data_IF_912799795497
#
_entry.id   IF_912799795497
#
_cell.length_a   1.000
_cell.length_b   1.000
_cell.length_c   1.000
_cell.angle_alpha   90.00
_cell.angle_beta   90.00
_cell.angle_gamma   90.00
#
_symmetry.space_group_name_H-M   'P 1'
#
loop_
_entity.id
_entity.type
_entity.pdbx_description
1 polymer ?
#
# COMPACT_ATOMS: atom_id res chain seq x y z
N UNK A 1 -16.29 -9.26 0.22
CA UNK A 1 -16.43 -10.21 -0.36
C UNK A 1 -14.68 -10.13 -0.83
N UNK A 2 -14.47 -8.99 -0.47
CA UNK A 2 -12.47 -9.13 -1.34
C UNK A 2 -11.60 -9.65 -0.04
N UNK A 3 -11.99 -9.49 1.22
CA UNK A 3 -11.32 -10.43 2.02
C UNK A 3 -11.68 -11.80 2.40
N UNK A 4 -12.92 -12.20 1.99
CA UNK A 4 -13.22 -13.48 2.43
C UNK A 4 -12.90 -13.99 1.71
N UNK A 5 -12.77 -14.01 0.55
CA UNK A 5 -12.74 -14.45 -1.11
C UNK A 5 -11.24 -14.33 -1.89
N UNK A 6 -9.85 -14.55 -1.29
CA UNK A 6 -8.69 -14.18 -1.85
C UNK A 6 -8.43 -14.84 -2.63
N UNK A 7 -8.71 -16.00 -2.31
CA UNK A 7 -8.26 -17.60 -3.63
C UNK A 7 -9.01 -17.66 -4.56
N UNK A 8 -10.73 -16.82 -4.63
CA UNK A 8 -11.67 -17.00 -5.36
C UNK A 8 -11.20 -15.46 -6.84
N UNK A 9 -11.21 -15.97 -7.53
CA UNK A 9 -10.74 -14.95 -8.73
C UNK A 9 -11.73 -14.45 -9.18
N UNK A 10 -13.12 -15.23 -9.04
CA UNK A 10 -14.20 -14.85 -9.65
C UNK A 10 -14.78 -13.76 -8.85
N UNK A 11 -14.87 -14.34 -7.35
CA UNK A 11 -15.44 -13.24 -6.32
C UNK A 11 -14.82 -11.78 -5.96
N UNK A 12 -13.31 -12.29 -6.64
CA UNK A 12 -12.73 -10.53 -6.72
C UNK A 12 -13.27 -9.95 -8.18
N UNK A 13 -13.49 -10.97 -8.96
CA UNK A 13 -13.53 -9.77 -10.27
C UNK A 13 -14.88 -9.10 -10.05
N UNK A 14 -15.82 -9.89 -9.43
CA UNK A 14 -17.52 -9.51 -9.13
C UNK A 14 -17.35 -8.36 -8.09
N UNK A 15 -16.40 -8.21 -6.83
CA UNK A 15 -16.74 -6.85 -5.98
C UNK A 15 -16.09 -5.81 -7.26
N UNK A 16 -14.77 -6.07 -7.80
CA UNK A 16 -13.95 -4.92 -8.76
C UNK A 16 -15.07 -4.41 -9.55
N UNK A 17 -15.86 -5.13 -9.96
CA UNK A 17 -17.04 -4.87 -10.92
C UNK A 17 -18.43 -3.87 -10.23
N UNK A 18 -18.42 -4.43 -9.41
CA UNK A 18 -19.41 -3.57 -8.37
C UNK A 18 -18.75 -2.21 -8.28
N UNK A 19 -17.67 -1.92 -7.49
CA UNK A 19 -17.26 -1.04 -7.51
C UNK A 19 -16.71 0.06 -8.45
N UNK A 20 -16.20 -0.58 -9.70
CA UNK A 20 -16.37 0.35 -10.89
C UNK A 20 -17.66 1.11 -11.53
N UNK A 21 -18.88 0.55 -10.66
CA UNK A 21 -19.99 0.94 -11.32
C UNK A 21 -20.29 2.24 -10.27
N UNK A 22 -19.65 2.18 -8.60
CA UNK A 22 -19.82 3.15 -8.20
C UNK A 22 -19.21 4.16 -8.23
N UNK A 23 -18.37 4.23 -8.91
CA UNK A 23 -16.95 5.10 -9.04
C UNK A 23 -17.54 6.04 -10.52
N UNK A 24 -17.89 5.18 -11.20
CA UNK A 24 -18.66 6.24 -12.11
C UNK A 24 -19.77 6.77 -12.31
N UNK A 25 -20.47 6.31 -11.14
CA UNK A 25 -21.99 7.44 -10.59
C UNK A 25 -21.28 8.90 -9.38
N UNK A 26 -19.91 8.31 -8.83
CA UNK A 26 -19.02 9.79 -8.55
C UNK A 26 -19.57 10.28 -7.11
N UNK A 27 -19.81 8.64 -6.32
CA UNK A 27 -20.24 9.00 -4.78
C UNK A 27 -19.55 7.24 -4.39
N UNK A 28 -17.73 7.27 -4.44
CA UNK A 28 -17.19 6.19 -4.25
C UNK A 28 -16.15 6.47 -3.27
N UNK A 29 -16.55 6.28 -1.61
CA UNK A 29 -15.95 6.34 -0.73
C UNK A 29 -14.41 5.84 -1.19
N UNK A 30 -13.22 6.89 -0.90
CA UNK A 30 -11.72 6.70 -1.03
C UNK A 30 -11.30 5.21 -0.62
N UNK A 31 -11.57 4.45 0.56
CA UNK A 31 -10.92 3.54 1.20
C UNK A 31 -11.75 2.01 -0.17
N UNK A 32 -12.83 1.98 -0.49
CA UNK A 32 -13.84 1.41 -1.33
C UNK A 32 -13.19 1.07 -2.58
N UNK A 33 -12.42 2.48 -3.21
CA UNK A 33 -11.48 2.84 -4.60
C UNK A 33 -10.77 2.00 -4.20
N UNK A 34 -9.69 2.26 -3.41
CA UNK A 34 -8.54 2.01 -2.98
C UNK A 34 -8.31 0.55 -3.16
N UNK A 35 -8.83 -0.18 -2.53
CA UNK A 35 -9.60 -1.89 -1.89
C UNK A 35 -9.70 -2.57 -3.48
N UNK A 36 -10.58 -1.45 -4.95
CA UNK A 36 -10.88 -2.06 -5.82
C UNK A 36 -9.73 -1.95 -6.74
N UNK A 37 -8.93 -1.22 -6.54
CA UNK A 37 -7.88 -1.41 -7.26
C UNK A 37 -6.09 -2.01 -6.78
N UNK A 38 -6.31 -1.86 -5.68
CA UNK A 38 -5.21 -3.36 -5.08
C UNK A 38 -5.45 -4.44 -5.38
N UNK A 39 -6.82 -4.89 -5.24
CA UNK A 39 -7.58 -6.13 -6.15
C UNK A 39 -7.36 -6.25 -7.86
N UNK A 40 -7.75 -5.32 -8.32
CA UNK A 40 -7.46 -5.51 -9.45
C UNK A 40 -5.80 -5.46 -9.97
N UNK A 41 -4.85 -5.28 -9.50
CA UNK A 41 -3.30 -5.47 -9.33
C UNK A 41 -3.06 -7.02 -9.09
N UNK A 42 -3.88 -7.35 -8.39
CA UNK A 42 -3.93 -8.96 -8.21
C UNK A 42 -4.41 -9.76 -9.22
N UNK A 43 -5.34 -9.54 -9.54
CA UNK A 43 -6.18 -10.27 -10.73
C UNK A 43 -5.19 -10.18 -11.69
N UNK A 44 -4.76 -8.80 -12.23
CA UNK A 44 -3.71 -8.54 -13.52
C UNK A 44 -2.70 -9.63 -13.15
N UNK A 45 -1.65 -9.44 -11.98
CA UNK A 45 -0.53 -10.34 -11.96
C UNK A 45 -1.15 -11.97 -12.17
N UNK A 46 -2.48 -12.65 -11.64
CA UNK A 46 -2.80 -13.92 -11.71
C UNK A 46 -2.92 -14.76 -12.97
N UNK A 47 -3.78 -13.23 -13.91
CA UNK A 47 -4.39 -13.64 -15.46
C UNK A 47 -3.46 -13.29 -16.25
N UNK A 48 -2.22 -12.87 -16.23
CA UNK A 48 -1.17 -12.04 -16.71
C UNK A 48 0.76 -13.13 -16.96
N UNK A 49 1.23 -13.07 -17.74
CA UNK A 49 2.54 -13.27 -17.56
C UNK A 49 3.45 -11.65 -16.74
N UNK A 50 3.98 -12.31 -15.71
CA UNK A 50 4.52 -10.97 -14.68
C UNK A 50 5.43 -10.07 -15.77
N UNK A 51 4.59 -8.93 -16.48
CA UNK A 51 5.40 -7.89 -17.19
C UNK A 51 5.61 -6.56 -16.70
N UNK A 52 5.92 -5.66 -16.88
CA UNK A 52 6.05 -3.83 -17.04
C UNK A 52 4.69 -3.06 -16.37
N UNK A 53 3.74 -4.36 -17.71
CA UNK A 53 2.51 -3.47 -17.30
C UNK A 53 1.69 -4.43 -15.87
N UNK A 54 2.07 -5.38 -15.44
CA UNK A 54 1.57 -5.56 -14.15
C UNK A 54 2.20 -5.26 -12.87
N UNK A 55 3.46 -4.63 -13.08
CA UNK A 55 4.26 -4.11 -12.17
C UNK A 55 3.76 -2.19 -12.41
N UNK A 56 3.55 -1.61 -13.13
CA UNK A 56 2.46 -0.66 -13.43
C UNK A 56 1.32 -0.29 -12.78
N UNK A 57 0.36 -1.25 -12.98
CA UNK A 57 -0.76 -1.47 -12.30
C UNK A 57 -0.74 -1.89 -10.94
N UNK A 58 -0.10 -2.04 -9.93
CA UNK A 58 0.49 -2.09 -8.65
C UNK A 58 0.84 -1.23 -8.54
N UNK A 59 1.74 -0.53 -8.68
CA UNK A 59 2.48 0.66 -8.54
C UNK A 59 1.23 2.01 -8.56
N UNK A 60 1.01 1.77 -9.58
CA UNK A 60 -0.12 2.91 -9.25
C UNK A 60 -1.47 2.91 -8.78
N UNK A 61 -2.24 1.75 -8.53
CA UNK A 61 -2.35 1.25 -7.32
C UNK A 61 -2.27 1.70 -5.86
N UNK A 62 -1.24 1.52 -5.71
CA UNK A 62 0.09 1.87 -4.56
C UNK A 62 -0.29 3.57 -4.04
N UNK A 63 0.30 4.04 -5.37
CA UNK A 63 0.43 5.61 -5.35
C UNK A 63 -0.92 6.24 -4.83
N UNK A 64 -2.25 5.94 -5.90
CA UNK A 64 -3.20 5.95 -5.74
C UNK A 64 -3.45 5.98 -4.00
N UNK A 65 -3.56 4.75 -3.27
CA UNK A 65 -3.88 4.51 -2.26
C UNK A 65 -3.10 5.39 -0.80
N UNK A 66 -2.05 5.48 -0.92
CA UNK A 66 -1.14 6.29 -0.38
C UNK A 66 -1.46 7.68 -0.27
N UNK A 67 -1.59 8.28 -1.46
CA UNK A 67 -2.15 9.45 -1.84
C UNK A 67 -3.54 10.04 -1.27
N UNK A 68 -4.28 8.89 -1.67
CA UNK A 68 -6.06 9.38 -0.75
C UNK A 68 -6.05 9.11 0.63
N UNK A 69 -5.50 8.44 1.08
CA UNK A 69 -5.15 8.16 2.34
C UNK A 69 -4.73 9.54 3.16
N UNK A 70 -3.68 10.00 2.47
CA UNK A 70 -2.79 11.16 2.87
C UNK A 70 -3.51 12.59 2.94
N UNK A 71 -4.38 12.64 1.55
CA UNK A 71 -5.34 13.34 1.31
C UNK A 71 -6.75 13.77 2.28
N UNK A 72 -7.05 12.66 2.60
CA UNK A 72 -8.18 12.54 3.86
C UNK A 72 -7.95 13.07 5.14
N UNK A 73 -6.99 13.01 5.35
CA UNK A 73 -6.25 13.76 6.35
C UNK A 73 -5.51 14.87 6.22
N UNK A 74 -5.48 15.66 4.89
CA UNK A 74 -5.19 17.10 4.76
C UNK A 74 -5.95 18.13 5.24
N UNK A 75 -6.22 18.12 6.35
CA UNK A 75 -6.83 19.29 7.31
C UNK A 75 -6.71 20.33 7.86
N UNK A 76 -5.44 21.05 7.37
CA UNK A 76 -4.62 22.21 7.43
C UNK A 76 -4.49 22.97 6.45
N UNK A 77 -4.28 24.27 6.61
CA UNK A 77 -4.17 25.08 6.11
C UNK A 77 -2.57 24.69 5.02
N UNK A 78 -1.69 24.11 5.39
CA UNK A 78 -0.71 24.27 4.99
C UNK A 78 -0.47 22.55 4.64
N UNK A 79 0.10 21.98 3.75
CA UNK A 79 0.43 20.53 3.45
C UNK A 79 1.13 20.03 4.30
N UNK A 80 0.95 19.25 5.35
CA UNK A 80 1.58 18.06 6.04
C UNK A 80 2.46 16.88 5.44
N UNK A 81 3.40 16.80 5.54
CA UNK A 81 4.28 15.56 4.41
C UNK A 81 3.76 14.14 4.53
N UNK A 82 3.72 13.55 3.78
CA UNK A 82 2.70 12.40 3.92
C UNK A 82 2.92 11.19 5.06
N UNK A 83 4.31 11.12 5.05
CA UNK A 83 4.91 10.85 6.12
C UNK A 83 4.52 10.79 7.80
N UNK A 84 4.13 12.19 8.05
CA UNK A 84 3.97 12.93 9.22
C UNK A 84 2.45 12.20 9.25
N UNK A 85 1.40 12.06 8.12
CA UNK A 85 0.02 11.91 7.82
C UNK A 85 0.26 10.03 8.14
N UNK A 86 0.66 9.63 7.58
CA UNK A 86 1.26 8.40 7.96
C UNK A 86 1.14 7.45 9.70
N UNK A 87 1.85 8.41 9.99
CA UNK A 87 2.37 7.94 10.94
C UNK A 87 1.19 8.09 11.95
N UNK A 88 0.65 9.29 11.98
CA UNK A 88 -0.35 9.68 12.74
C UNK A 88 -1.85 8.91 12.96
N UNK A 89 -2.10 8.17 10.92
CA UNK A 89 -3.44 7.13 10.88
C UNK A 89 -2.47 5.47 10.94
N UNK A 90 -1.43 5.43 11.70
CA UNK A 90 -0.97 3.99 11.51
C UNK A 90 -0.69 3.67 10.25
N UNK A 91 -0.81 3.90 9.08
CA UNK A 91 -0.12 3.93 8.14
C UNK A 91 1.27 3.27 7.78
N UNK A 92 1.95 1.98 7.50
CA UNK A 92 2.85 1.72 7.88
C UNK A 92 3.56 2.48 6.62
N UNK A 93 5.43 3.10 7.05
CA UNK A 93 6.17 4.06 6.69
C UNK A 93 6.56 3.40 5.43
N UNK A 94 6.80 2.03 5.36
CA UNK A 94 7.20 1.12 4.32
C UNK A 94 6.13 1.52 2.87
N UNK A 95 4.92 1.92 3.07
CA UNK A 95 4.53 2.04 2.01
C UNK A 95 3.94 3.77 1.60
N UNK A 96 4.41 4.41 2.23
CA UNK A 96 5.51 5.53 1.62
C UNK A 96 6.54 6.12 1.29
N UNK A 97 7.22 4.63 1.73
CA UNK A 97 8.69 4.74 1.07
C UNK A 97 8.29 4.11 -0.49
N UNK A 98 7.57 3.11 -0.56
CA UNK A 98 7.19 2.07 -2.08
C UNK A 98 6.21 3.24 -2.85
N UNK A 99 5.57 4.09 -2.35
CA UNK A 99 4.97 5.45 -3.16
C UNK A 99 6.01 6.41 -3.52
N UNK A 100 6.84 6.51 -3.20
CA UNK A 100 8.08 7.72 -3.12
C UNK A 100 8.58 6.59 -4.33
N UNK A 101 9.39 5.35 -4.42
CA UNK A 101 9.77 4.56 -5.40
C UNK A 101 8.88 4.89 -6.51
N UNK A 102 8.23 4.36 -6.71
CA UNK A 102 7.53 4.19 -7.72
C UNK A 102 7.14 5.63 -8.45
N UNK A 103 7.19 6.87 -7.52
CA UNK A 103 6.88 8.26 -8.49
C UNK A 103 7.94 8.80 -8.67
N UNK A 104 9.35 8.64 -8.17
CA UNK A 104 9.97 9.77 -8.36
C UNK A 104 11.64 8.64 -8.25
N UNK A 105 11.67 7.62 -8.53
CA UNK A 105 12.88 6.49 -8.49
C UNK A 105 12.33 5.45 -9.67
N UNK A 106 13.12 4.21 -9.98
CA UNK A 106 13.15 2.76 -10.24
C UNK A 106 11.63 2.35 -9.68
N UNK A 107 10.61 1.69 -10.70
CA UNK A 107 9.56 1.43 -10.39
C UNK A 107 9.92 0.21 -9.60
N UNK A 108 8.97 -0.49 -8.31
CA UNK A 108 9.41 -1.55 -7.41
C UNK A 108 9.33 -2.66 -8.38
N UNK A 109 9.89 -3.52 -7.98
CA UNK A 109 10.42 -5.39 -8.36
C UNK A 109 8.54 -5.69 -7.65
N UNK A 110 8.68 -6.43 -8.71
CA UNK A 110 7.35 -7.62 -8.86
C UNK A 110 6.80 -7.82 -7.14
N UNK A 111 7.88 -7.93 -6.76
CA UNK A 111 7.80 -9.05 -5.19
C UNK A 111 7.53 -7.91 -4.31
N UNK A 112 8.25 -6.97 -4.50
CA UNK A 112 7.85 -5.95 -3.85
C UNK A 112 6.27 -4.91 -3.36
N UNK A 113 5.79 -4.82 -5.30
CA UNK A 113 3.97 -4.88 -5.00
C UNK A 113 3.60 -5.54 -4.63
N UNK A 114 3.87 -6.71 -5.07
CA UNK A 114 2.88 -8.18 -4.18
C UNK A 114 2.53 -7.91 -3.00
N UNK A 115 3.88 -7.83 -1.90
CA UNK A 115 3.93 -7.47 -0.77
C UNK A 115 3.41 -6.19 -0.01
N UNK A 116 3.83 -4.96 -0.62
CA UNK A 116 3.03 -3.95 -0.53
C UNK A 116 1.27 -3.86 -0.70
N UNK A 117 1.04 -4.33 -1.83
CA UNK A 117 -0.71 -4.43 -1.92
C UNK A 117 -1.34 -5.45 -0.98
N UNK A 118 -0.82 -6.23 0.11
CA UNK A 118 -0.74 -6.99 0.87
C UNK A 118 -1.09 -6.14 1.95
N UNK A 119 0.15 -5.57 2.91
CA UNK A 119 -0.41 -4.84 3.50
C UNK A 119 -0.88 -3.49 3.19
N UNK A 120 -1.28 -3.15 1.91
CA UNK A 120 -2.30 -2.06 2.27
C UNK A 120 -3.55 -2.48 2.12
N UNK A 121 -3.89 -3.77 1.70
CA UNK A 121 -5.66 -4.64 2.09
C UNK A 121 -5.32 -4.82 3.17
N UNK A 122 -4.39 -5.70 4.03
CA UNK A 122 -4.83 -5.61 5.47
C UNK A 122 -4.76 -4.45 6.38
N UNK A 123 -4.05 -3.66 6.28
CA UNK A 123 -4.73 -2.40 6.73
C UNK A 123 -6.04 -1.54 6.34
N UNK A 124 -6.48 -1.45 5.06
CA UNK A 124 -7.55 -1.10 4.72
C UNK A 124 -9.04 -2.07 5.53
N UNK A 125 -8.41 -3.24 5.78
CA UNK A 125 -9.36 -4.25 5.97
C UNK A 125 -9.62 -3.84 8.02
N UNK A 126 -8.88 -3.67 8.69
CA UNK A 126 -8.28 -3.04 9.91
C UNK A 126 -9.01 -2.03 10.32
N UNK A 127 -8.60 -1.03 9.60
CA UNK A 127 -9.25 0.73 9.55
C UNK A 127 -10.25 0.92 8.93
N UNK A 128 -10.63 0.37 8.74
CA UNK A 128 -11.84 0.64 7.35
C UNK A 128 -12.71 -0.10 7.30
N UNK A 129 -12.93 -2.01 6.44
CA UNK A 129 -13.31 -2.24 6.82
C UNK A 129 -14.47 -3.08 8.16
N UNK A 130 -12.97 -3.74 8.67
CA UNK A 130 -13.74 -4.17 10.32
C UNK A 130 -14.60 -3.67 11.04
N UNK A 131 -14.64 -2.25 11.48
CA UNK A 131 -15.61 -1.35 12.11
C UNK A 131 -16.72 -0.83 11.80
N UNK A 132 -16.62 -1.12 9.94
CA UNK A 132 -18.21 -0.77 9.71
C UNK A 132 -18.88 -2.28 9.47
N UNK A 133 -18.00 -3.60 9.28
CA UNK A 133 -19.12 -4.55 9.35
C UNK A 133 -18.90 -5.05 10.32
N UNK A 134 -18.54 -4.69 11.48
CA UNK A 134 -19.08 -4.99 12.94
C UNK A 134 -19.14 -3.91 13.96
N UNK A 135 -19.99 -3.16 13.70
CA UNK A 135 -19.94 -1.72 14.54
C UNK A 135 -20.22 -2.41 16.09
N UNK A 136 -20.92 -3.61 16.77
CA UNK A 136 -20.67 -3.85 17.53
C UNK A 136 -19.66 -4.32 18.46
N UNK A 137 -19.25 -5.21 17.77
CA UNK A 137 -17.61 -5.69 18.40
C UNK A 137 -16.48 -4.56 18.32
N UNK A 138 -16.41 -3.47 17.90
CA UNK A 138 -15.80 -2.48 18.23
C UNK A 138 -15.96 -1.40 19.39
N UNK A 139 -17.21 -2.07 19.84
CA UNK A 139 -18.00 -1.05 21.06
C UNK A 139 -17.51 -1.87 22.34
N UNK A 140 -17.54 -3.79 21.86
CA UNK A 140 -17.41 -4.42 22.76
C UNK A 140 -15.85 -4.82 23.42
N UNK A 141 -14.61 -3.79 21.58
CA UNK A 141 -13.33 -4.18 21.95
C UNK A 141 -12.56 -2.93 22.97
N UNK A 142 -13.74 -2.08 22.94
CA UNK A 142 -13.51 -0.79 23.85
C UNK A 142 -13.40 -0.79 25.54
N UNK A 143 -14.75 -1.59 25.64
CA UNK A 143 -14.78 -1.78 26.92
C UNK A 143 -14.17 -2.79 27.15
N UNK A 144 -13.65 -3.85 26.72
CA UNK A 144 -12.90 -5.22 27.00
C UNK A 144 -11.54 -4.68 26.74
N UNK A 145 -10.95 -3.40 26.23
CA UNK A 145 -9.50 -3.31 26.18
C UNK A 145 -8.93 -1.75 27.25
N UNK A 146 -9.87 -1.65 28.40
CA UNK A 146 -8.88 -0.97 29.54
C UNK A 146 -8.61 -2.23 30.34
N UNK A 147 -8.74 -3.31 30.04
CA UNK A 147 -8.18 -4.48 31.00
C UNK A 147 -7.15 -5.32 30.76
N UNK A 148 -7.07 -5.10 29.47
CA UNK A 148 -6.11 -6.02 28.20
C UNK A 148 -4.94 -5.49 27.36
N UNK A 149 -5.23 -3.57 27.47
CA UNK A 149 -4.60 -3.23 26.58
C UNK A 149 -2.74 -3.76 26.58
N UNK A 150 -2.25 -3.53 27.49
CA UNK A 150 -0.85 -3.64 27.75
C UNK A 150 -0.74 -5.04 26.99
N UNK A 151 -1.10 -5.76 27.04
CA UNK A 151 -0.83 -7.36 26.92
C UNK A 151 -1.19 -7.62 25.43
N UNK A 152 -2.09 -6.74 24.85
CA UNK A 152 -2.32 -7.11 23.35
C UNK A 152 -1.70 -5.70 22.37
N UNK A 153 -1.38 -4.88 23.43
CA UNK A 153 0.13 -3.93 22.72
C UNK A 153 1.23 -4.64 22.08
N UNK A 154 1.51 -5.13 23.32
CA UNK A 154 2.63 -6.02 23.31
C UNK A 154 2.74 -6.71 22.41
N UNK A 155 1.85 -7.66 22.48
CA UNK A 155 1.27 -8.99 21.15
C UNK A 155 1.48 -8.29 20.01
N UNK A 156 0.38 -7.56 19.59
CA UNK A 156 1.13 -6.14 18.22
C UNK A 156 2.05 -5.99 18.26
N UNK A 157 2.47 -5.59 18.98
CA UNK A 157 4.02 -4.79 18.73
C UNK A 157 5.13 -5.91 18.72
N UNK A 158 5.01 -6.70 18.77
CA UNK A 158 5.70 -7.91 18.49
C UNK A 158 5.27 -8.68 17.25
N UNK A 159 4.38 -8.76 16.51
CA UNK A 159 4.09 -9.20 15.43
C UNK A 159 4.26 -8.62 14.27
N UNK A 160 4.26 -7.00 14.88
CA UNK A 160 4.56 -5.70 14.04
C UNK A 160 6.22 -5.93 13.97
N UNK A 161 6.98 -6.39 14.72
CA UNK A 161 8.60 -6.39 15.02
C UNK A 161 8.85 -7.40 13.90
N UNK A 162 7.84 -8.81 13.99
CA UNK A 162 8.45 -9.90 13.39
C UNK A 162 7.79 -9.46 11.91
N UNK A 163 6.37 -8.98 11.91
CA UNK A 163 6.66 -8.91 10.01
C UNK A 163 7.61 -7.43 9.55
N UNK A 164 8.52 -6.86 10.35
CA UNK A 164 9.36 -5.55 9.73
C UNK A 164 10.90 -6.21 9.98
N UNK A 165 10.73 -7.39 10.21
CA UNK A 165 11.78 -8.34 10.34
C UNK A 165 11.97 -9.37 8.96
N UNK A 166 10.60 -9.51 8.67
CA UNK A 166 10.09 -10.41 7.34
C UNK A 166 10.20 -9.21 6.17
N UNK A 167 10.16 -8.32 6.24
CA UNK A 167 10.14 -7.13 4.87
C UNK A 167 11.81 -6.84 4.75
N UNK A 168 12.58 -6.61 5.58
CA UNK A 168 14.01 -6.14 5.95
C UNK A 168 14.29 -7.33 4.80
N UNK A 169 13.82 -8.81 5.66
CA UNK A 169 14.98 -9.86 4.84
C UNK A 169 14.50 -9.61 3.27
N UNK A 170 13.20 -9.75 3.01
CA UNK A 170 12.90 -9.36 1.54
C UNK A 170 13.69 -8.38 1.22
N UNK A 171 13.68 -7.12 1.75
CA UNK A 171 13.84 -5.85 1.27
C UNK A 171 15.76 -6.46 0.29
N UNK A 172 16.33 -6.61 1.85
CA UNK A 172 17.73 -7.28 1.71
C UNK A 172 18.14 -8.26 0.27
N UNK A 173 16.92 -8.81 0.55
CA UNK A 173 17.37 -10.02 -0.70
C UNK A 173 17.09 -9.42 -1.83
N UNK A 174 16.06 -8.40 -2.14
CA UNK A 174 15.73 -8.41 -3.89
C UNK A 174 16.92 -7.01 -4.11
N UNK A 175 17.77 -6.15 -2.76
CA UNK A 175 18.86 -5.37 -2.78
C UNK A 175 20.02 -5.99 -3.26
N UNK A 176 20.44 -7.03 -2.80
CA UNK A 176 20.67 -7.96 -3.48
C UNK A 176 20.71 -8.66 -4.60
N UNK A 177 20.03 -8.94 -5.31
CA UNK A 177 19.93 -9.49 -6.27
C UNK A 177 19.75 -8.23 -7.62
N UNK A 178 19.15 -6.95 -7.30
CA UNK A 178 19.44 -5.89 -7.91
C UNK A 178 21.04 -5.98 -7.71
N UNK A 179 22.17 -6.06 -6.89
CA UNK A 179 23.45 -6.08 -6.76
C UNK A 179 24.29 -6.33 -7.44
N UNK A 180 23.17 -8.07 -7.81
CA UNK A 180 24.01 -8.99 -8.57
C UNK A 180 23.61 -8.87 -10.23
N UNK A 181 23.00 -8.13 -10.73
CA UNK A 181 22.49 -7.93 -11.80
C UNK A 181 22.62 -6.82 -12.52
N UNK A 182 24.50 -6.96 -12.91
CA UNK A 182 25.21 -5.91 -12.70
C UNK A 182 25.12 -5.70 -14.68
N UNK A 183 24.03 -6.07 -15.28
CA UNK A 183 23.97 -5.93 -16.67
C UNK A 183 23.18 -4.56 -16.61
N UNK A 184 22.44 -4.08 -15.46
CA UNK A 184 21.57 -2.72 -15.86
C UNK A 184 23.14 -2.03 -14.94
N UNK A 185 23.99 -1.29 -16.10
CA UNK A 185 24.81 -0.10 -16.14
C UNK A 185 24.24 1.24 -14.99
N UNK A 186 24.34 1.48 -14.08
CA UNK A 186 23.40 2.82 -13.54
C UNK A 186 24.22 3.89 -14.34
N UNK A 187 23.16 4.34 -14.79
CA UNK A 187 23.15 5.49 -16.23
C UNK A 187 23.42 6.68 -14.76
N UNK A 188 24.36 6.96 -15.33
CA UNK A 188 25.12 7.75 -14.26
C UNK A 188 24.40 8.82 -14.06
N UNK A 189 23.80 9.52 -12.74
CA UNK A 189 22.97 10.51 -12.46
C UNK A 189 23.59 12.00 -12.75
N UNK A 190 25.43 12.05 -12.87
CA UNK A 190 25.80 12.59 -12.88
C UNK A 190 25.99 13.65 -14.44
N UNK A 191 25.16 12.86 -15.01
CA UNK A 191 24.93 13.61 -16.44
C UNK A 191 23.58 14.97 -15.93
N UNK A 192 22.40 14.71 -15.90
CA UNK A 192 21.47 15.51 -15.19
C UNK A 192 21.46 16.66 -14.17
N UNK A 193 22.47 16.66 -13.74
CA UNK A 193 23.33 17.72 -12.78
C UNK A 193 23.69 18.96 -13.68
N UNK A 194 24.41 18.56 -14.79
CA UNK A 194 25.36 19.35 -15.45
C UNK A 194 24.83 20.15 -16.13
N UNK A 195 23.26 20.30 -16.34
CA UNK A 195 22.42 21.07 -17.16
C UNK A 195 21.69 22.62 -16.25
N UNK A 196 21.75 22.51 -14.82
CA UNK A 196 21.02 22.86 -14.28
C UNK A 196 21.91 24.21 -13.65
N UNK A 197 23.00 24.32 -13.89
CA UNK A 197 23.85 25.36 -13.10
C UNK A 197 24.33 26.43 -14.38
N UNK A 198 23.82 26.33 -15.72
CA UNK A 198 24.20 27.49 -16.45
C UNK A 198 23.19 28.51 -17.03
N UNK A 199 22.15 29.00 -16.65
CA UNK A 199 21.37 30.19 -16.42
C UNK A 199 21.32 30.83 -15.09
N UNK A 200 22.22 32.10 -15.36
CA UNK A 200 21.84 32.73 -14.80
C UNK A 200 23.26 33.81 -15.34
#
# INVERSE_FOLDING_TARGET
RFYAARDDTRALEQGVSIVRLWMNRGACPQAVEASALLVQGILADRTGVPSIGTRSTYAMALVRFVNGVADSFQTRLYAQPIAAIAERVGLPQWLVQVRHMATHEDMPSLAVCREATTLALDWLNCCFWQPRLHPGAAAETAAAAEGNAIADERRACEAAAARLAQLLHVYRTCAQDVARDRSLTPVSYTHLRAHETDSY
#
